data_IF_933199989490
#
_entry.id   IF_933199989490
#
_cell.length_a   1.000
_cell.length_b   1.000
_cell.length_c   1.000
_cell.angle_alpha   90.00
_cell.angle_beta   90.00
_cell.angle_gamma   90.00
#
_symmetry.space_group_name_H-M   'P 1'
#
loop_
_entity.id
_entity.type
_entity.pdbx_description
1 polymer ?
#
# COMPACT_ATOMS: atom_id res chain seq x y z
N UNK A 1 10.13 -20.86 -0.60
CA UNK A 1 10.41 -20.40 -1.57
C UNK A 1 9.30 -19.62 -2.46
N UNK A 2 9.27 -18.37 -1.97
CA UNK A 2 8.71 -17.42 -2.61
C UNK A 2 9.52 -16.03 -2.49
N UNK A 3 10.43 -15.91 -3.55
CA UNK A 3 10.99 -15.01 -4.17
C UNK A 3 10.87 -13.61 -4.96
N UNK A 4 11.03 -12.71 -4.74
CA UNK A 4 11.17 -11.37 -5.32
C UNK A 4 12.04 -10.90 -4.77
N UNK A 5 13.29 -10.58 -5.52
CA UNK A 5 14.69 -9.17 -5.57
C UNK A 5 14.27 -8.45 -6.72
N UNK A 6 13.66 -7.11 -6.17
CA UNK A 6 14.16 -6.43 -7.29
C UNK A 6 15.08 -5.06 -6.56
N UNK A 7 15.82 -4.91 -6.95
CA UNK A 7 16.82 -4.01 -6.53
C UNK A 7 16.71 -2.28 -6.53
N UNK A 8 15.36 -1.79 -5.43
CA UNK A 8 15.51 -0.76 -5.25
C UNK A 8 16.24 0.04 -4.48
N UNK A 9 17.99 0.53 -5.11
CA UNK A 9 19.15 0.50 -4.39
C UNK A 9 18.66 2.44 -4.22
N UNK A 10 18.58 2.34 -2.78
CA UNK A 10 19.43 3.51 -2.42
C UNK A 10 18.85 3.68 -0.44
N UNK A 11 19.31 3.25 0.50
CA UNK A 11 19.65 3.51 1.83
C UNK A 11 18.56 2.79 2.34
N UNK A 12 19.00 2.15 3.21
CA UNK A 12 18.64 1.62 4.77
C UNK A 12 17.45 2.09 5.24
N UNK A 13 16.17 0.79 4.71
CA UNK A 13 14.87 0.92 5.77
C UNK A 13 15.24 -0.37 6.67
N UNK A 14 16.27 -1.19 7.58
CA UNK A 14 16.19 -2.22 8.30
C UNK A 14 15.20 -2.58 9.01
N UNK A 15 13.96 -3.18 8.68
CA UNK A 15 13.21 -4.09 9.49
C UNK A 15 12.79 -4.89 8.53
N UNK A 16 12.63 -6.76 7.84
CA UNK A 16 12.14 -7.32 7.31
C UNK A 16 10.79 -6.79 6.44
N UNK A 17 10.34 -6.21 5.63
CA UNK A 17 8.83 -6.23 5.44
C UNK A 17 8.57 -6.77 4.07
N UNK A 18 7.85 -8.02 4.60
CA UNK A 18 6.88 -8.31 3.51
C UNK A 18 6.51 -7.87 2.19
N UNK A 19 7.21 -7.21 1.60
CA UNK A 19 6.69 -6.33 0.15
C UNK A 19 5.61 -7.14 -0.47
N UNK A 20 4.81 -7.36 -0.73
CA UNK A 20 3.74 -8.31 -1.85
C UNK A 20 3.59 -7.02 -2.77
N UNK A 21 4.78 -7.02 -3.71
CA UNK A 21 4.51 -6.47 -4.91
C UNK A 21 3.93 -7.18 -6.24
N UNK A 22 3.14 -7.49 -6.45
CA UNK A 22 2.68 -8.50 -7.78
C UNK A 22 3.21 -8.13 -9.30
N UNK A 23 4.34 -8.35 -9.89
CA UNK A 23 4.68 -8.00 -10.57
C UNK A 23 3.55 -8.15 -11.72
N UNK A 24 2.86 -7.19 -12.45
CA UNK A 24 1.83 -7.04 -13.23
C UNK A 24 0.69 -6.40 -12.55
N UNK A 25 0.44 -5.85 -11.58
CA UNK A 25 -1.01 -5.46 -11.10
C UNK A 25 -0.53 -3.95 -10.36
N UNK A 26 -1.37 -2.92 -11.09
CA UNK A 26 -1.06 -1.30 -11.15
C UNK A 26 -1.53 -1.27 -9.65
N UNK A 27 -2.14 -1.76 -8.64
CA UNK A 27 -2.51 -1.77 -7.45
C UNK A 27 -3.39 -3.05 -6.62
N UNK A 28 -3.90 -2.92 -5.31
CA UNK A 28 -3.00 -2.45 -4.28
C UNK A 28 -1.71 -2.33 -4.26
N UNK A 29 -0.72 -1.51 -3.28
CA UNK A 29 0.64 -1.60 -2.96
C UNK A 29 0.82 -1.70 -0.77
N UNK A 30 1.34 -2.81 -0.70
CA UNK A 30 1.14 -3.26 0.42
C UNK A 30 2.25 -3.71 1.37
N UNK A 31 2.55 -2.85 2.15
CA UNK A 31 3.47 -3.45 3.19
C UNK A 31 2.96 -4.11 4.39
N UNK A 32 3.42 -5.45 4.68
CA UNK A 32 2.86 -6.28 5.62
C UNK A 32 3.63 -6.76 7.26
N UNK A 33 3.73 -5.99 7.94
CA UNK A 33 4.51 -6.70 9.16
C UNK A 33 3.90 -7.06 10.37
N UNK A 34 3.74 -8.61 10.74
CA UNK A 34 2.86 -9.20 11.40
C UNK A 34 3.73 -9.73 12.85
N UNK A 35 3.29 -8.73 13.80
CA UNK A 35 4.56 -9.06 15.02
C UNK A 35 3.27 -10.19 16.10
N UNK A 36 4.03 -10.18 17.33
CA UNK A 36 3.49 -11.08 18.18
C UNK A 36 2.17 -10.41 19.00
N UNK A 37 1.97 -9.18 18.77
CA UNK A 37 0.77 -8.31 19.45
C UNK A 37 -0.34 -7.54 18.34
N UNK A 38 0.41 -7.07 17.24
CA UNK A 38 0.08 -6.21 16.76
C UNK A 38 0.06 -6.51 15.07
N UNK A 39 -0.67 -6.09 13.91
CA UNK A 39 -0.11 -6.16 12.96
C UNK A 39 -0.28 -4.89 11.94
N UNK A 40 1.36 -4.63 11.11
CA UNK A 40 1.05 -3.17 11.03
C UNK A 40 0.99 -3.20 9.32
N UNK A 41 -0.03 -2.52 8.77
CA UNK A 41 -0.48 -2.34 7.13
C UNK A 41 -0.04 -1.46 6.92
N UNK A 42 0.92 -0.92 5.76
CA UNK A 42 1.14 0.19 5.24
C UNK A 42 0.39 -0.14 3.48
N UNK A 43 -0.08 1.38 3.92
CA UNK A 43 -0.82 1.15 1.93
C UNK A 43 -0.29 2.31 1.30
N UNK A 44 -0.34 2.43 -0.08
CA UNK A 44 0.02 3.27 -0.65
C UNK A 44 -0.69 3.87 -1.34
N UNK A 45 -1.68 5.14 -1.72
CA UNK A 45 -2.47 5.24 -2.61
C UNK A 45 -1.87 6.52 -3.58
N UNK A 46 -2.34 5.47 -4.72
CA UNK A 46 -1.75 6.66 -6.14
C UNK A 46 -2.43 7.72 -5.97
N UNK A 47 -2.26 9.31 -6.73
CA UNK A 47 -2.81 10.17 -6.74
C UNK A 47 -3.27 9.70 -8.30
N UNK A 48 -2.00 9.59 -8.97
CA UNK A 48 -2.10 9.21 -10.73
C UNK A 48 -2.48 8.20 -11.68
N UNK A 49 -3.43 7.73 -11.20
CA UNK A 49 -4.16 6.70 -11.59
C UNK A 49 -4.93 7.36 -12.99
N UNK A 50 -4.67 6.62 -13.73
CA UNK A 50 -4.77 6.85 -15.09
C UNK A 50 -6.39 6.19 -15.88
N UNK A 51 -7.44 6.89 -16.36
CA UNK A 51 -8.59 6.00 -16.86
C UNK A 51 -8.46 4.99 -16.84
N UNK A 52 -7.68 4.29 -18.10
CA UNK A 52 -7.42 3.27 -18.70
C UNK A 52 -6.84 2.37 -17.23
N UNK A 53 -6.05 2.66 -17.03
CA UNK A 53 -5.47 1.60 -15.37
C UNK A 53 -7.38 1.78 -14.50
N UNK A 54 -7.16 2.59 -14.52
CA UNK A 54 -8.96 2.12 -13.30
C UNK A 54 -10.47 1.76 -14.02
N UNK A 55 -10.29 1.69 -15.50
CA UNK A 55 -10.79 0.42 -16.19
C UNK A 55 -10.48 -0.62 -16.08
N UNK A 56 -9.12 -0.58 -16.61
CA UNK A 56 -8.25 -2.39 -16.11
C UNK A 56 -8.74 -2.96 -14.82
N UNK A 57 -8.62 -1.64 -13.61
CA UNK A 57 -9.21 -2.31 -11.98
C UNK A 57 -10.39 -2.96 -11.71
N UNK A 58 -10.19 -4.01 -11.62
CA UNK A 58 -11.22 -5.28 -11.09
C UNK A 58 -11.78 -4.22 -9.85
N UNK A 59 -13.46 -4.02 -9.77
CA UNK A 59 -14.09 -3.54 -8.91
C UNK A 59 -13.42 -4.12 -7.54
N UNK A 60 -13.38 -5.36 -7.03
CA UNK A 60 -12.89 -5.39 -5.91
C UNK A 60 -11.90 -4.63 -5.15
N UNK A 61 -10.92 -4.09 -6.11
CA UNK A 61 -9.91 -3.42 -6.07
C UNK A 61 -10.26 -1.95 -5.78
N UNK A 62 -11.19 -1.76 -6.17
CA UNK A 62 -11.91 -0.55 -6.00
C UNK A 62 -12.23 0.16 -4.51
N UNK A 63 -13.36 -1.39 -4.59
CA UNK A 63 -13.69 -1.42 -2.83
C UNK A 63 -12.72 -1.21 -1.86
N UNK A 64 -11.56 -2.28 -2.08
CA UNK A 64 -10.96 -2.29 -1.46
C UNK A 64 -10.10 -0.65 -0.74
N UNK A 65 -9.77 -0.23 -1.98
CA UNK A 65 -8.99 0.98 -1.76
C UNK A 65 -10.20 2.18 -1.27
N UNK A 66 -11.30 2.17 -1.66
CA UNK A 66 -12.47 2.73 -1.13
C UNK A 66 -12.63 2.45 0.33
N UNK A 67 -12.44 1.48 0.94
CA UNK A 67 -12.69 0.97 1.98
C UNK A 67 -11.61 1.42 3.15
N UNK A 68 -10.11 1.52 2.70
CA UNK A 68 -8.88 1.91 2.78
C UNK A 68 -8.85 3.66 3.60
N UNK A 69 -9.37 4.48 2.17
CA UNK A 69 -9.24 5.74 2.60
C UNK A 69 -10.39 6.68 3.05
N UNK A 70 -11.41 6.00 2.85
CA UNK A 70 -12.57 6.53 3.20
C UNK A 70 -13.33 6.14 4.75
N UNK A 71 -12.37 5.49 5.43
CA UNK A 71 -12.39 5.27 6.91
C UNK A 71 -11.13 5.27 7.76
N UNK A 72 -11.27 5.42 9.03
CA UNK A 72 -10.07 5.65 10.03
C UNK A 72 -10.49 4.47 11.16
N UNK A 73 -11.25 4.16 11.27
CA UNK A 73 -11.62 2.19 12.22
C UNK A 73 -12.26 1.16 10.99
N UNK A 74 -11.69 0.08 11.23
CA UNK A 74 -11.85 -1.01 9.99
C UNK A 74 -11.99 -2.48 10.86
N UNK A 75 -13.63 -2.91 11.28
CA UNK A 75 -14.02 -3.74 12.23
C UNK A 75 -13.81 -3.12 13.39
N UNK A 76 -13.46 -4.06 14.08
CA UNK A 76 -13.81 -3.65 16.04
C UNK A 76 -12.51 -3.34 16.26
N UNK A 77 -11.24 -3.73 15.71
CA UNK A 77 -10.16 -3.73 16.44
C UNK A 77 -8.83 -2.60 15.46
N UNK A 78 -9.36 -2.60 14.24
CA UNK A 78 -8.42 -1.84 13.44
C UNK A 78 -8.75 -0.50 13.39
N UNK A 79 -7.49 0.07 13.30
CA UNK A 79 -7.21 1.38 13.73
C UNK A 79 -6.44 2.16 12.34
N UNK A 80 -6.74 3.02 11.20
CA UNK A 80 -5.81 3.71 10.73
C UNK A 80 -5.05 5.48 11.37
N UNK A 81 -4.06 5.32 11.82
CA UNK A 81 -3.17 6.53 12.17
C UNK A 81 -2.91 7.50 11.50
N UNK A 82 -4.09 8.25 11.20
CA UNK A 82 -4.23 9.12 10.27
C UNK A 82 -2.88 10.28 10.49
N UNK A 83 -2.77 10.56 11.44
CA UNK A 83 -1.18 11.54 12.00
C UNK A 83 -0.28 11.08 11.75
N UNK A 84 0.32 10.02 11.26
CA UNK A 84 1.17 9.14 10.62
C UNK A 84 1.05 9.32 9.29
N UNK A 85 0.22 9.60 8.59
CA UNK A 85 0.19 9.67 7.02
C UNK A 85 1.13 10.77 6.18
N UNK A 86 1.74 9.61 5.48
CA UNK A 86 2.79 10.76 4.54
C UNK A 86 2.17 11.33 3.44
N UNK A 87 1.99 12.60 3.40
CA UNK A 87 1.37 13.56 2.27
C UNK A 87 2.52 13.53 1.07
N UNK A 88 2.39 13.86 0.00
CA UNK A 88 3.68 13.66 -1.11
C UNK A 88 4.66 13.16 -1.53
N UNK A 89 4.41 11.87 -0.54
CA UNK A 89 5.51 10.81 -0.97
C UNK A 89 5.45 10.67 -2.38
N UNK A 90 6.64 10.15 -2.89
CA UNK A 90 6.96 9.46 -4.16
C UNK A 90 7.66 8.35 -4.33
N UNK A 91 6.93 6.97 -4.53
CA UNK A 91 7.38 5.70 -4.37
C UNK A 91 7.36 5.39 -5.89
N UNK A 92 8.30 4.48 -6.39
CA UNK A 92 8.27 3.72 -7.13
C UNK A 92 7.91 4.54 -8.69
N UNK A 93 8.32 6.18 -8.60
CA UNK A 93 7.81 6.65 -9.48
C UNK A 93 6.59 7.30 -9.59
N UNK A 94 5.47 7.09 -8.79
CA UNK A 94 4.25 7.41 -8.44
C UNK A 94 4.00 8.28 -7.69
N UNK A 95 3.06 9.12 -7.19
CA UNK A 95 3.37 10.26 -6.38
C UNK A 95 1.85 9.73 -5.65
N UNK A 96 1.80 9.57 -4.28
CA UNK A 96 0.24 9.52 -3.04
C UNK A 96 -0.63 10.52 -3.34
N UNK A 97 -1.75 10.20 -2.91
CA UNK A 97 -2.20 11.21 -3.01
C UNK A 97 -2.86 12.23 -2.45
N UNK A 98 -2.16 12.57 -1.19
CA UNK A 98 -2.22 13.53 -0.07
C UNK A 98 -3.48 14.12 0.44
#
# INVERSE_FOLDING_TARGET
MLGCVDHCSSGDMSTSFTSVVLAGSVFPWFGLDIGGTLVKLVYFEPKDITAEEEEEEVENLKSIRKYLTSNVAYGSTGIRDVHLELKDLTLCGRKDKG
#
